data_IF_962076228657
#
_entry.id   IF_962076228657
#
_cell.length_a   1.000
_cell.length_b   1.000
_cell.length_c   1.000
_cell.angle_alpha   90.00
_cell.angle_beta   90.00
_cell.angle_gamma   90.00
#
_symmetry.space_group_name_H-M   'P 1'
#
loop_
_entity.id
_entity.type
_entity.pdbx_description
1 polymer ?
#
# COMPACT_ATOMS: atom_id res chain seq x y z
N UNK A 1 -26.19 35.58 42.83
CA UNK A 1 -26.58 34.54 43.72
C UNK A 1 -25.93 33.88 43.66
N UNK A 2 -24.86 34.06 45.05
CA UNK A 2 -23.52 33.34 45.66
C UNK A 2 -23.88 32.64 46.83
N UNK A 3 -24.27 31.46 46.58
CA UNK A 3 -24.17 30.81 48.18
C UNK A 3 -22.20 30.39 48.24
N UNK A 4 -21.95 31.34 49.55
CA UNK A 4 -20.88 30.60 49.89
C UNK A 4 -21.00 29.61 51.04
N UNK A 5 -19.78 28.81 51.13
CA UNK A 5 -19.98 27.97 51.46
C UNK A 5 -19.77 28.29 53.49
N UNK A 6 -20.75 28.14 54.09
CA UNK A 6 -20.42 28.21 55.44
C UNK A 6 -19.73 27.41 56.13
N UNK A 7 -18.53 26.82 56.40
CA UNK A 7 -17.70 25.81 56.53
C UNK A 7 -17.66 25.99 58.62
N UNK A 8 -18.21 24.96 59.21
CA UNK A 8 -18.41 25.27 60.40
C UNK A 8 -17.15 25.92 61.12
N UNK A 9 -16.94 27.08 62.24
CA UNK A 9 -16.35 27.06 63.11
C UNK A 9 -15.21 25.89 63.61
N UNK A 10 -14.44 25.57 63.44
CA UNK A 10 -13.04 24.47 64.18
C UNK A 10 -13.37 24.79 65.55
N UNK A 11 -13.90 25.80 66.11
CA UNK A 11 -13.65 25.44 67.74
C UNK A 11 -14.69 25.81 68.67
N UNK A 12 -15.78 25.19 68.43
CA UNK A 12 -16.98 25.20 68.44
C UNK A 12 -17.44 24.08 68.90
N UNK A 13 -16.71 22.57 69.16
CA UNK A 13 -17.43 21.17 69.44
C UNK A 13 -17.23 21.60 70.76
N UNK A 14 -17.99 21.40 71.77
CA UNK A 14 -18.27 21.73 72.75
C UNK A 14 -18.62 20.78 72.57
N UNK A 15 -17.70 19.37 73.73
CA UNK A 15 -18.02 18.21 74.52
C UNK A 15 -18.87 18.38 75.44
N UNK A 16 -20.15 18.03 75.05
CA UNK A 16 -21.18 17.54 76.61
C UNK A 16 -20.35 16.30 76.98
N UNK A 17 -19.29 16.12 78.11
CA UNK A 17 -19.58 15.12 78.78
C UNK A 17 -20.26 14.20 79.36
N UNK A 18 -20.81 13.64 78.44
CA UNK A 18 -21.37 12.21 79.36
C UNK A 18 -20.44 11.67 81.24
N UNK A 19 -21.39 11.63 81.62
CA UNK A 19 -20.77 11.73 82.63
C UNK A 19 -20.35 9.76 83.59
N UNK A 20 -19.94 8.98 81.94
CA UNK A 20 -18.77 7.71 82.51
C UNK A 20 -18.10 7.54 81.21
N UNK A 21 -16.87 7.65 82.25
CA UNK A 21 -15.60 7.02 80.59
C UNK A 21 -15.96 6.12 80.10
N UNK A 22 -17.16 5.32 79.98
CA UNK A 22 -17.63 4.01 79.40
C UNK A 22 -18.14 4.78 78.14
N UNK A 23 -19.03 5.24 78.17
CA UNK A 23 -19.69 6.35 77.51
C UNK A 23 -19.00 7.42 76.31
N UNK A 24 -17.67 7.70 76.78
CA UNK A 24 -17.04 8.64 76.07
C UNK A 24 -16.31 7.69 74.75
N UNK A 25 -16.17 7.56 73.68
CA UNK A 25 -15.18 7.45 71.99
C UNK A 25 -14.18 8.59 72.39
N UNK A 26 -13.33 8.73 72.62
CA UNK A 26 -12.52 9.98 72.24
C UNK A 26 -12.55 10.23 70.64
N UNK A 27 -12.68 11.59 70.43
CA UNK A 27 -12.73 12.59 68.99
C UNK A 27 -11.65 11.30 68.13
N UNK A 28 -10.11 10.85 68.48
CA UNK A 28 -9.53 10.22 67.84
C UNK A 28 -10.37 8.72 67.79
N UNK A 29 -10.59 7.84 68.88
CA UNK A 29 -11.43 6.35 68.54
C UNK A 29 -12.97 6.77 67.78
N UNK A 30 -13.47 7.86 67.66
CA UNK A 30 -14.44 7.83 66.42
C UNK A 30 -13.78 8.39 65.11
N UNK A 31 -12.54 8.88 64.69
CA UNK A 31 -11.53 9.26 64.02
C UNK A 31 -11.02 7.93 62.93
N UNK A 32 -10.61 7.22 64.05
CA UNK A 32 -9.93 5.79 63.80
C UNK A 32 -10.98 4.88 63.11
N UNK A 33 -12.34 5.26 64.05
CA UNK A 33 -13.07 4.03 63.56
C UNK A 33 -13.83 4.43 62.28
N UNK A 34 -13.99 5.99 61.91
CA UNK A 34 -14.95 6.26 60.81
C UNK A 34 -13.83 6.05 59.37
N UNK A 35 -12.21 6.18 59.67
CA UNK A 35 -11.31 5.79 59.07
C UNK A 35 -11.66 3.86 58.51
N UNK A 36 -11.90 3.31 59.63
CA UNK A 36 -11.84 2.18 59.27
C UNK A 36 -13.18 1.58 58.79
N UNK A 37 -14.29 2.50 58.99
CA UNK A 37 -15.92 1.87 58.38
C UNK A 37 -15.80 1.49 57.13
N UNK A 38 -14.64 2.39 56.87
CA UNK A 38 -15.12 1.87 54.68
C UNK A 38 -13.72 1.95 54.71
N UNK A 39 -12.90 0.54 54.58
CA UNK A 39 -12.10 0.49 54.31
C UNK A 39 -11.34 0.46 52.43
N UNK A 40 -10.62 1.51 51.68
CA UNK A 40 -10.58 1.34 50.32
C UNK A 40 -10.47 0.13 49.84
N UNK A 41 -9.66 -0.77 50.58
CA UNK A 41 -9.61 -1.90 50.05
C UNK A 41 -11.18 -3.01 50.36
N UNK A 42 -12.00 -2.70 50.96
CA UNK A 42 -13.45 -3.35 50.16
C UNK A 42 -14.08 -2.76 49.14
N UNK A 43 -13.86 -1.12 48.77
CA UNK A 43 -14.76 -0.31 47.88
C UNK A 43 -14.01 -0.68 46.84
N UNK A 44 -12.40 -1.03 46.57
CA UNK A 44 -11.61 -1.15 45.28
C UNK A 44 -10.57 -2.32 45.52
N UNK A 45 -10.96 -3.43 45.80
CA UNK A 45 -9.34 -4.43 45.94
C UNK A 45 -8.66 -5.04 44.83
N UNK A 46 -7.74 -4.91 45.09
CA UNK A 46 -6.19 -5.54 43.85
C UNK A 46 -6.99 -6.23 42.66
N UNK A 47 -7.14 -5.60 42.09
CA UNK A 47 -7.45 -6.36 40.54
C UNK A 47 -8.75 -5.34 40.02
N UNK A 48 -9.64 -4.72 41.04
CA UNK A 48 -10.49 -3.73 40.42
C UNK A 48 -9.78 -3.02 39.62
N UNK A 49 -10.93 -2.72 38.52
CA UNK A 49 -11.06 -1.70 37.49
C UNK A 49 -11.58 -0.21 37.53
N UNK A 50 -11.42 0.90 37.67
CA UNK A 50 -12.06 1.80 37.70
C UNK A 50 -11.84 2.85 36.29
N UNK A 51 -12.85 3.71 36.10
CA UNK A 51 -12.81 4.67 35.31
C UNK A 51 -13.26 5.78 35.12
N UNK A 52 -12.30 6.88 35.14
CA UNK A 52 -12.55 8.59 35.31
C UNK A 52 -13.07 8.94 33.84
N UNK A 53 -14.03 9.69 33.80
CA UNK A 53 -14.29 10.41 32.76
C UNK A 53 -13.69 11.87 32.61
N UNK A 54 -12.62 12.26 33.44
CA UNK A 54 -11.54 13.20 33.71
C UNK A 54 -10.10 12.53 33.40
N UNK A 55 -9.22 13.51 33.61
CA UNK A 55 -8.10 13.19 33.93
C UNK A 55 -7.59 13.83 35.45
N UNK A 56 -7.57 12.06 35.80
CA UNK A 56 -7.76 12.02 37.34
C UNK A 56 -6.70 10.51 37.51
N UNK A 57 -5.59 11.23 37.81
CA UNK A 57 -4.82 9.56 38.22
C UNK A 57 -4.91 9.09 40.17
N UNK A 58 -5.65 7.91 40.01
CA UNK A 58 -5.55 6.91 41.30
C UNK A 58 -4.90 6.99 42.30
N UNK A 59 -3.81 6.96 41.77
CA UNK A 59 -2.12 7.03 42.78
C UNK A 59 -2.25 8.44 43.45
N UNK A 60 -3.02 9.19 43.18
CA UNK A 60 -3.03 10.77 43.71
C UNK A 60 -4.14 10.79 44.71
N UNK A 61 -5.67 10.18 44.34
CA UNK A 61 -6.55 9.85 45.03
C UNK A 61 -6.99 9.45 45.78
N UNK A 62 -6.17 8.36 45.97
CA UNK A 62 -6.19 7.16 47.05
C UNK A 62 -4.72 6.71 47.91
N UNK A 63 -4.11 7.54 48.32
CA UNK A 63 -2.89 7.69 49.44
C UNK A 63 -2.64 5.95 49.86
N UNK A 64 -1.81 5.40 49.67
CA UNK A 64 -1.53 4.11 50.15
C UNK A 64 -2.18 2.97 49.14
N UNK A 65 -2.25 3.25 47.79
CA UNK A 65 -2.37 2.02 46.72
C UNK A 65 -1.87 2.44 45.71
N UNK A 66 -1.66 1.53 44.68
CA UNK A 66 -1.07 1.45 43.90
C UNK A 66 -2.34 1.13 42.34
N UNK A 67 -1.78 1.82 41.71
CA UNK A 67 -2.45 1.81 39.85
C UNK A 67 -1.96 1.84 38.67
N UNK A 68 -2.28 1.00 37.88
CA UNK A 68 -1.73 1.23 36.78
C UNK A 68 -2.71 1.14 35.36
N UNK A 69 -2.19 2.54 34.74
CA UNK A 69 -3.24 2.71 34.02
C UNK A 69 -2.69 1.21 32.43
N UNK A 70 -4.03 1.35 31.80
CA UNK A 70 -4.63 0.59 31.23
C UNK A 70 -4.33 0.13 29.90
N UNK A 71 -4.10 1.88 29.63
CA UNK A 71 -3.00 1.89 28.11
C UNK A 71 -3.89 2.93 27.45
N UNK A 72 -3.72 3.20 25.95
CA UNK A 72 -4.69 4.47 25.23
C UNK A 72 -5.39 3.52 24.42
N UNK A 73 -6.22 4.43 23.80
CA UNK A 73 -6.85 4.13 22.43
C UNK A 73 -7.23 2.46 22.38
N UNK A 74 -7.92 1.67 23.29
CA UNK A 74 -8.01 0.22 24.10
C UNK A 74 -9.74 0.77 23.83
N UNK A 75 -10.42 -0.99 23.15
CA UNK A 75 -11.44 -1.47 23.93
C UNK A 75 -11.49 -2.73 24.56
N UNK A 76 -12.53 -2.45 25.62
CA UNK A 76 -12.44 -3.82 26.87
C UNK A 76 -13.10 -5.05 26.23
N UNK A 77 -12.60 -6.15 26.30
CA UNK A 77 -13.44 -7.36 26.06
C UNK A 77 -13.32 -8.35 27.44
N UNK A 78 -14.34 -9.21 27.07
CA UNK A 78 -14.19 -9.82 28.15
C UNK A 78 -13.02 -10.96 28.15
N UNK A 79 -12.40 -11.70 29.63
CA UNK A 79 -11.30 -12.28 29.36
C UNK A 79 -12.09 -14.04 29.23
N UNK A 80 -11.81 -15.20 28.97
CA UNK A 80 -12.14 -16.61 28.91
C UNK A 80 -12.16 -16.19 30.78
N UNK A 81 -12.64 -17.28 30.82
CA UNK A 81 -13.49 -17.58 32.43
C UNK A 81 -12.96 -18.43 33.03
N UNK A 82 -11.06 -18.74 32.55
CA UNK A 82 -10.07 -19.35 33.34
C UNK A 82 -9.29 -18.25 33.78
N UNK A 83 -10.09 -16.62 33.16
CA UNK A 83 -8.19 -15.83 33.65
C UNK A 83 -7.18 -15.68 33.16
N UNK A 84 -7.24 -16.76 31.68
CA UNK A 84 -5.56 -16.90 31.39
C UNK A 84 -5.21 -15.61 30.23
N UNK A 85 -6.28 -15.25 29.81
CA UNK A 85 -5.86 -13.91 28.75
C UNK A 85 -6.19 -12.88 29.80
N UNK A 86 -6.53 -12.63 30.63
CA UNK A 86 -6.45 -11.40 31.56
C UNK A 86 -5.29 -10.29 31.49
N UNK A 87 -5.58 -8.64 30.89
CA UNK A 87 -4.54 -8.03 30.76
C UNK A 87 -4.08 -8.37 29.20
N UNK A 88 -4.49 -9.68 28.21
CA UNK A 88 -3.98 -9.49 27.01
C UNK A 88 -4.56 -8.44 26.20
N UNK A 89 -3.63 -8.34 25.57
CA UNK A 89 -3.93 -6.75 24.41
C UNK A 89 -3.61 -7.65 22.80
N UNK A 90 -4.58 -6.87 22.10
CA UNK A 90 -4.18 -7.04 20.48
C UNK A 90 -5.61 -6.29 19.88
N UNK A 91 -5.70 -6.41 18.68
CA UNK A 91 -6.61 -5.45 17.54
C UNK A 91 -5.47 -4.30 16.86
N UNK A 92 -6.04 -3.61 16.39
CA UNK A 92 -5.59 -2.33 15.52
C UNK A 92 -6.58 -1.66 15.06
N UNK A 93 -6.59 0.03 14.94
CA UNK A 93 -7.14 0.69 14.45
C UNK A 93 -7.78 1.15 12.96
N UNK A 94 -6.34 0.34 12.30
CA UNK A 94 -6.57 0.34 10.34
C UNK A 94 -5.71 -0.94 10.08
N UNK A 95 -6.47 -1.36 8.73
CA UNK A 95 -5.67 -2.44 8.45
C UNK A 95 -5.67 -1.85 6.43
N UNK A 96 -4.69 -2.59 6.16
CA UNK A 96 -3.92 -2.30 5.12
C UNK A 96 -4.08 -3.74 4.20
N UNK A 97 -5.22 -3.44 3.11
CA UNK A 97 -5.73 -5.21 2.37
C UNK A 97 -4.16 -5.26 2.03
N UNK A 98 -3.85 -6.68 1.75
CA UNK A 98 -3.24 -7.56 0.59
C UNK A 98 -3.63 -8.18 -0.14
N UNK A 99 -2.90 -8.64 -1.24
CA UNK A 99 -3.57 -9.46 -2.38
C UNK A 99 -4.16 -10.90 -1.45
N UNK A 100 -3.65 -11.62 -0.76
CA UNK A 100 -5.17 -12.89 -0.48
C UNK A 100 -6.11 -12.28 0.31
N UNK A 101 -6.12 -11.20 0.44
CA UNK A 101 -7.88 -10.38 1.26
C UNK A 101 -8.66 -9.81 0.10
N UNK A 102 -8.15 -9.57 -1.43
CA UNK A 102 -9.01 -9.30 -2.20
C UNK A 102 -9.31 -10.41 -3.06
N UNK A 103 -11.10 -10.62 -3.28
CA UNK A 103 -11.89 -11.64 -4.03
C UNK A 103 -11.03 -11.58 -4.63
N UNK A 104 -11.25 -12.74 -5.80
CA UNK A 104 -10.74 -13.32 -7.11
C UNK A 104 -11.28 -12.55 -7.79
N UNK A 105 -10.72 -11.92 -9.21
CA UNK A 105 -11.50 -11.27 -10.29
C UNK A 105 -10.75 -11.26 -10.77
N UNK A 106 -10.88 -10.80 -12.38
CA UNK A 106 -10.44 -11.20 -13.63
C UNK A 106 -11.30 -9.48 -14.43
N UNK A 107 -10.25 -9.18 -15.44
CA UNK A 107 -10.16 -8.07 -16.06
C UNK A 107 -9.33 -8.50 -17.47
N UNK A 108 -11.10 -8.78 -18.39
CA UNK A 108 -10.36 -8.47 -19.88
C UNK A 108 -10.25 -7.92 -21.23
N UNK A 109 -9.08 -7.03 -21.57
CA UNK A 109 -9.39 -6.39 -22.39
C UNK A 109 -9.20 -6.87 -23.96
N UNK A 110 -9.86 -6.31 -24.91
CA UNK A 110 -9.75 -7.35 -26.34
C UNK A 110 -10.41 -5.99 -27.11
N UNK A 111 -9.41 -5.63 -28.42
CA UNK A 111 -9.64 -4.48 -29.35
C UNK A 111 -9.67 -5.07 -30.28
N UNK A 112 -10.15 -4.65 -31.78
CA UNK A 112 -10.01 -4.52 -33.13
C UNK A 112 -9.90 -2.90 -33.74
N UNK A 113 -8.90 -3.16 -34.40
CA UNK A 113 -8.43 -1.84 -35.19
C UNK A 113 -10.16 -1.74 -36.43
N UNK A 114 -10.66 -0.86 -36.95
CA UNK A 114 -11.24 -1.15 -38.01
C UNK A 114 -10.52 -1.40 -39.23
N UNK A 115 -11.33 -1.92 -39.98
CA UNK A 115 -10.82 -2.75 -41.26
C UNK A 115 -10.56 -1.64 -42.32
N UNK A 116 -8.89 -1.68 -42.52
CA UNK A 116 -8.47 -0.61 -43.68
C UNK A 116 -7.86 -1.37 -44.95
N UNK A 117 -8.07 -1.07 -45.99
CA UNK A 117 -7.61 -1.09 -47.15
C UNK A 117 -6.38 -0.24 -47.95
N UNK A 118 -4.81 -0.92 -47.65
CA UNK A 118 -4.33 0.48 -48.30
C UNK A 118 -3.99 0.34 -49.26
N UNK A 119 -4.67 -0.37 -50.37
CA UNK A 119 -4.71 -0.08 -52.10
C UNK A 119 -3.28 -0.87 -52.28
N UNK A 120 -3.15 -0.27 -53.62
CA UNK A 120 -1.63 -0.71 -54.72
C UNK A 120 -0.90 0.51 -53.95
N UNK A 121 0.03 -0.38 -53.72
CA UNK A 121 1.34 0.39 -53.20
C UNK A 121 2.39 0.44 -54.33
N UNK A 122 3.43 0.99 -54.74
CA UNK A 122 4.31 1.14 -55.35
C UNK A 122 5.79 0.97 -54.82
N UNK A 123 6.63 -0.03 -55.25
CA UNK A 123 8.19 0.09 -54.79
C UNK A 123 8.68 1.21 -54.81
N UNK A 124 9.86 1.46 -53.76
CA UNK A 124 11.18 2.73 -54.25
C UNK A 124 11.91 2.13 -56.05
N UNK A 125 12.27 2.97 -56.30
CA UNK A 125 13.07 3.37 -57.30
C UNK A 125 14.87 2.93 -57.03
N UNK A 126 15.08 2.57 -57.73
CA UNK A 126 16.90 2.08 -57.75
C UNK A 126 17.91 2.41 -59.29
N UNK A 127 17.26 3.10 -59.76
CA UNK A 127 18.17 3.06 -60.63
C UNK A 127 17.97 1.71 -61.50
N UNK A 128 17.90 2.82 -62.93
CA UNK A 128 18.79 1.26 -63.97
C UNK A 128 19.51 0.70 -64.10
N UNK A 129 19.86 -0.89 -63.99
CA UNK A 129 21.04 -1.89 -63.97
C UNK A 129 20.89 -2.72 -65.01
N UNK A 130 22.06 -3.00 -65.57
CA UNK A 130 22.08 -4.24 -66.50
C UNK A 130 22.75 -5.52 -65.61
N UNK A 131 22.87 -6.83 -66.28
CA UNK A 131 23.32 -8.06 -66.26
C UNK A 131 24.44 -7.79 -67.41
N UNK A 132 25.77 -7.76 -66.78
CA UNK A 132 26.52 -8.58 -68.08
C UNK A 132 26.70 -10.30 -68.00
N UNK A 133 27.03 -10.75 -69.57
CA UNK A 133 26.52 -12.32 -69.36
C UNK A 133 27.59 -13.32 -69.61
N UNK A 134 28.77 -13.17 -68.81
CA UNK A 134 29.82 -14.12 -68.91
C UNK A 134 30.30 -14.72 -70.15
N UNK A 135 29.20 -14.35 -70.84
CA UNK A 135 29.55 -15.07 -72.67
C UNK A 135 30.43 -13.90 -73.51
N UNK A 136 30.93 -14.27 -74.25
CA UNK A 136 31.83 -12.83 -74.92
C UNK A 136 33.01 -13.78 -76.01
N UNK A 137 33.54 -14.38 -75.32
CA UNK A 137 34.55 -15.13 -76.31
C UNK A 137 34.22 -16.33 -77.35
N UNK A 138 34.65 -16.03 -78.39
CA UNK A 138 34.18 -17.11 -79.43
C UNK A 138 34.10 -18.39 -78.96
N UNK A 139 34.93 -18.71 -78.51
CA UNK A 139 35.26 -20.56 -77.99
C UNK A 139 35.88 -20.50 -76.17
N UNK A 140 35.00 -19.53 -75.19
CA UNK A 140 35.28 -19.40 -73.84
C UNK A 140 34.64 -18.74 -73.00
N UNK A 141 34.76 -18.92 -71.76
CA UNK A 141 34.17 -18.00 -70.94
C UNK A 141 34.71 -16.78 -70.71
N UNK A 142 34.49 -15.61 -70.47
CA UNK A 142 35.07 -14.18 -70.63
C UNK A 142 35.89 -14.68 -69.05
N UNK A 143 37.26 -13.97 -69.15
CA UNK A 143 38.06 -13.97 -67.68
C UNK A 143 38.24 -12.34 -67.63
N UNK A 144 38.86 -11.94 -66.50
CA UNK A 144 39.10 -10.53 -66.52
C UNK A 144 38.38 -9.92 -64.70
N UNK A 145 38.76 -8.58 -64.45
CA UNK A 145 38.49 -8.12 -63.59
C UNK A 145 37.39 -6.74 -64.34
N UNK A 146 35.98 -6.70 -63.49
CA UNK A 146 35.30 -5.24 -64.20
C UNK A 146 35.70 -4.38 -64.26
N UNK A 147 36.07 -3.45 -64.99
CA UNK A 147 36.40 -2.12 -65.15
C UNK A 147 35.49 -1.30 -65.38
N UNK A 148 35.20 0.06 -66.11
CA UNK A 148 34.34 0.97 -66.41
C UNK A 148 33.68 0.82 -68.22
N UNK A 149 34.36 0.08 -68.35
CA UNK A 149 34.92 -0.23 -70.26
C UNK A 149 33.97 -0.95 -70.57
N UNK A 150 34.12 -1.17 -72.12
CA UNK A 150 33.02 -2.00 -72.67
C UNK A 150 33.55 -3.20 -72.51
N UNK A 151 35.27 -3.86 -72.34
CA UNK A 151 35.80 -4.85 -71.67
C UNK A 151 36.44 -4.85 -70.52
N UNK A 152 36.52 -6.58 -70.19
CA UNK A 152 37.51 -6.71 -69.06
C UNK A 152 38.63 -6.53 -69.18
N UNK A 153 39.28 -5.66 -68.15
CA UNK A 153 40.94 -5.03 -68.04
C UNK A 153 41.58 -6.52 -67.48
N UNK A 154 42.61 -7.26 -68.12
CA UNK A 154 43.63 -7.85 -67.52
C UNK A 154 44.14 -8.86 -68.21
N UNK A 155 43.33 -9.17 -69.72
CA UNK A 155 44.32 -10.58 -70.58
C UNK A 155 45.49 -9.55 -71.22
N UNK A 156 46.45 -10.76 -71.06
CA UNK A 156 47.98 -10.82 -71.91
C UNK A 156 46.91 -11.54 -73.01
N UNK A 157 46.71 -10.58 -73.96
CA UNK A 157 46.21 -11.10 -75.46
C UNK A 157 45.08 -10.09 -75.73
N UNK A 158 45.84 -9.00 -76.85
CA UNK A 158 44.73 -7.13 -77.17
C UNK A 158 43.45 -7.47 -76.47
N UNK A 159 42.93 -5.98 -76.22
CA UNK A 159 41.91 -5.63 -75.62
C UNK A 159 40.26 -6.27 -76.40
N UNK A 160 40.79 -6.73 -77.70
CA UNK A 160 39.51 -6.91 -78.85
C UNK A 160 38.76 -8.10 -79.04
N UNK A 161 39.26 -8.95 -77.78
CA UNK A 161 38.31 -10.28 -77.93
C UNK A 161 37.40 -10.63 -76.86
N UNK A 162 37.05 -9.83 -75.65
CA UNK A 162 36.45 -10.19 -74.60
C UNK A 162 35.61 -8.81 -74.14
N UNK A 163 34.53 -8.53 -75.17
CA UNK A 163 33.40 -7.94 -75.08
C UNK A 163 32.22 -8.26 -74.01
N UNK A 164 32.20 -6.88 -73.05
CA UNK A 164 30.91 -7.11 -72.51
C UNK A 164 29.68 -7.22 -73.58
N UNK A 165 28.47 -7.90 -72.73
CA UNK A 165 27.32 -8.03 -73.43
C UNK A 165 26.31 -7.87 -72.36
N UNK A 166 25.55 -6.71 -71.84
CA UNK A 166 24.66 -6.48 -71.28
C UNK A 166 23.28 -6.80 -71.72
N UNK A 167 22.85 -7.14 -70.22
CA UNK A 167 21.36 -7.13 -70.54
C UNK A 167 20.48 -5.54 -70.86
N UNK A 168 19.47 -5.64 -71.82
CA UNK A 168 18.92 -4.25 -71.80
C UNK A 168 18.36 -4.16 -70.05
N UNK A 169 18.35 -2.61 -69.96
CA UNK A 169 18.01 -2.15 -68.75
C UNK A 169 15.95 -2.50 -68.33
N UNK A 170 16.01 -2.28 -69.74
CA UNK A 170 14.24 -1.75 -70.08
C UNK A 170 13.45 -0.90 -69.40
N UNK A 171 14.70 -0.20 -69.57
CA UNK A 171 13.99 1.13 -68.59
C UNK A 171 13.69 0.94 -67.08
N UNK A 172 13.81 2.14 -66.28
CA UNK A 172 13.59 2.14 -64.66
C UNK A 172 12.25 1.48 -64.65
N UNK A 173 11.73 0.83 -63.55
CA UNK A 173 10.64 0.57 -63.44
C UNK A 173 10.83 0.39 -62.10
N UNK A 174 9.34 0.32 -61.54
CA UNK A 174 8.75 -0.18 -60.23
C UNK A 174 7.21 -1.52 -60.39
N UNK A 175 7.82 -1.88 -59.31
CA UNK A 175 6.33 -3.13 -58.84
C UNK A 175 5.42 -2.30 -58.23
N UNK A 176 4.43 -2.92 -58.21
CA UNK A 176 2.66 -2.75 -57.67
C UNK A 176 2.33 -3.79 -57.15
N UNK A 177 2.53 -3.73 -55.51
CA UNK A 177 1.79 -4.46 -54.51
C UNK A 177 0.69 -4.35 -54.22
N UNK A 178 -0.09 -5.50 -54.21
CA UNK A 178 -1.92 -4.65 -53.39
C UNK A 178 -1.62 -5.48 -51.75
N UNK A 179 -2.13 -4.20 -51.07
CA UNK A 179 -2.44 -4.54 -49.49
C UNK A 179 -3.77 -4.19 -49.50
N UNK A 180 -4.52 -5.44 -49.15
CA UNK A 180 -6.26 -5.66 -48.97
C UNK A 180 -6.39 -5.29 -47.78
N UNK A 181 -8.07 -5.03 -47.53
CA UNK A 181 -7.98 -4.64 -46.03
C UNK A 181 -8.04 -5.98 -45.31
N UNK A 182 -7.68 -5.49 -43.97
CA UNK A 182 -7.18 -6.01 -42.95
C UNK A 182 -7.27 -5.49 -41.70
N UNK A 183 -7.06 -6.08 -40.82
CA UNK A 183 -7.21 -5.67 -39.15
C UNK A 183 -6.04 -5.90 -38.07
N UNK A 184 -5.89 -5.21 -37.32
CA UNK A 184 -5.21 -5.86 -36.53
C UNK A 184 -5.61 -5.72 -34.81
N UNK A 185 -5.26 -6.95 -34.36
CA UNK A 185 -5.79 -7.17 -32.75
C UNK A 185 -5.00 -6.66 -32.13
N UNK A 186 -5.58 -5.87 -31.21
CA UNK A 186 -4.95 -5.03 -29.69
C UNK A 186 -4.82 -5.63 -28.34
N UNK A 187 -4.12 -5.74 -27.56
CA UNK A 187 -4.35 -6.06 -26.48
C UNK A 187 -2.94 -5.59 -25.42
N UNK A 188 -3.10 -4.96 -24.31
CA UNK A 188 -2.46 -4.66 -23.60
C UNK A 188 -3.02 -4.79 -22.05
N UNK A 189 -1.95 -4.69 -20.83
CA UNK A 189 -2.05 -4.59 -19.54
C UNK A 189 -2.75 -2.92 -18.95
N UNK A 190 -3.77 -2.85 -18.17
CA UNK A 190 -4.34 -1.54 -17.58
C UNK A 190 -3.18 -0.99 -16.51
N UNK A 191 -2.92 -0.08 -15.92
CA UNK A 191 -1.96 0.55 -15.10
C UNK A 191 -2.76 -0.02 -13.57
N UNK A 192 -2.11 -0.25 -12.43
CA UNK A 192 -2.70 -0.92 -11.06
C UNK A 192 -3.51 -0.01 -10.52
N UNK A 193 -5.08 -0.44 -9.83
CA UNK A 193 -5.78 0.36 -9.35
C UNK A 193 -5.57 0.41 -7.89
N UNK A 194 -5.92 1.37 -7.37
CA UNK A 194 -5.70 1.18 -5.65
C UNK A 194 -4.73 2.21 -5.53
N UNK A 195 -4.69 2.65 -4.04
CA UNK A 195 -3.70 3.35 -3.39
C UNK A 195 -2.58 2.75 -2.57
N UNK A 196 -3.37 1.58 -1.86
CA UNK A 196 -2.64 0.50 -1.11
C UNK A 196 -2.88 1.41 0.64
N UNK A 197 -3.69 2.68 0.58
CA UNK A 197 -4.27 3.24 1.87
C UNK A 197 -4.56 2.50 2.96
N UNK A 198 -4.44 2.68 3.71
CA UNK A 198 -5.26 1.81 5.31
C UNK A 198 -6.39 2.45 5.28
N UNK A 199 -7.28 1.53 5.10
CA UNK A 199 -8.88 1.35 5.65
C UNK A 199 -8.68 1.67 7.27
N UNK A 200 -9.57 2.71 8.08
CA UNK A 200 -9.91 2.70 9.30
C UNK A 200 -10.88 1.69 9.33
N UNK A 201 -10.89 1.27 10.24
CA UNK A 201 -12.04 0.23 11.43
C UNK A 201 -12.25 0.78 12.57
N UNK A 202 -11.62 1.53 13.00
CA UNK A 202 -12.36 2.46 14.42
C UNK A 202 -13.79 2.51 14.38
N UNK A 203 -14.27 2.19 15.79
CA UNK A 203 -15.58 2.03 16.00
C UNK A 203 -15.78 3.32 16.80
N UNK A 204 -17.30 3.91 16.50
CA UNK A 204 -17.20 5.11 17.32
C UNK A 204 -17.53 5.09 18.94
N UNK A 205 -16.84 5.53 19.57
CA UNK A 205 -16.52 5.43 21.11
C UNK A 205 -16.42 7.21 21.82
N UNK A 206 -16.31 6.45 23.53
CA UNK A 206 -16.25 7.74 23.74
C UNK A 206 -14.86 7.14 24.51
N UNK A 207 -13.88 8.03 24.74
CA UNK A 207 -13.05 7.53 26.04
C UNK A 207 -13.05 8.20 27.37
N UNK A 208 -12.48 7.19 28.35
CA UNK A 208 -12.33 7.20 29.88
C UNK A 208 -11.06 7.16 30.06
N UNK A 209 -10.30 7.50 31.08
CA UNK A 209 -8.75 7.36 32.06
C UNK A 209 -9.30 6.06 32.76
N UNK A 210 -8.95 4.74 32.22
CA UNK A 210 -9.10 2.76 32.73
C UNK A 210 -7.33 3.01 33.63
N UNK A 211 -7.61 2.64 34.58
CA UNK A 211 -6.80 2.10 35.76
C UNK A 211 -7.36 0.65 36.03
N UNK A 212 -6.01 -0.26 36.77
CA UNK A 212 -6.41 -1.18 37.55
C UNK A 212 -5.47 -1.12 38.93
N UNK A 213 -5.87 -1.40 39.79
CA UNK A 213 -5.63 -1.63 41.04
C UNK A 213 -4.31 -2.53 41.36
N UNK A 214 -3.41 -2.48 41.42
CA UNK A 214 -1.98 -3.59 41.63
C UNK A 214 -1.73 -3.85 42.84
N UNK A 215 -1.76 -2.78 43.88
CA UNK A 215 -1.26 -3.22 45.58
C UNK A 215 -2.39 -2.54 46.05
#
# INVERSE_FOLDING_TARGET
MEQAQNALPKSSIVQVTGGSAEQVMSQKAVTDALVNAVSIDMLYPVGIVVWFAQNKNPNVLFPKTQWQYIGENKTVRLATANGLDVLTAGGSDSITLTTPQIPAHNHSFSGSTSSFDYGSKTTNYAGEHFHDSGWGDQDASRYGYYDGTNSNYGSGRSDWDNRKFNTSTDGSHTHSIYIGAHTHTVSGNTENTGSGSPVSIVNMYIKLMGWYRTA
#
